data_IF_437185941371
#
_entry.id   IF_437185941371
#
_cell.length_a   1.000
_cell.length_b   1.000
_cell.length_c   1.000
_cell.angle_alpha   90.00
_cell.angle_beta   90.00
_cell.angle_gamma   90.00
#
_symmetry.space_group_name_H-M   'P 1'
#
loop_
_entity.id
_entity.type
_entity.pdbx_description
1 polymer ?
#
# COMPACT_ATOMS: atom_id res chain seq x y z
N UNK A 1 -16.75 13.05 -1.41
CA UNK A 1 -15.74 12.11 -1.37
C UNK A 1 -15.16 11.64 -0.36
N UNK A 2 -15.42 10.12 -0.26
CA UNK A 2 -15.18 9.32 1.51
C UNK A 2 -14.01 9.95 2.18
N UNK A 3 -14.25 9.71 3.10
CA UNK A 3 -13.14 10.51 4.28
C UNK A 3 -12.04 9.62 4.29
N UNK A 4 -11.07 9.63 3.87
CA UNK A 4 -9.50 9.20 4.27
C UNK A 4 -9.24 8.19 5.40
N UNK A 5 -9.96 8.47 6.37
CA UNK A 5 -9.65 7.51 7.41
C UNK A 5 -10.80 6.51 7.16
N UNK A 6 -11.95 6.97 6.26
CA UNK A 6 -12.67 5.64 6.31
C UNK A 6 -12.40 4.40 5.29
N UNK A 7 -11.33 5.17 4.21
CA UNK A 7 -10.79 4.11 3.31
C UNK A 7 -9.52 3.64 3.84
N UNK A 8 -8.70 3.65 4.86
CA UNK A 8 -7.99 3.35 5.90
C UNK A 8 -8.47 2.12 6.41
N UNK A 9 -9.77 2.71 7.56
CA UNK A 9 -10.21 1.72 8.65
C UNK A 9 -10.92 0.71 7.55
N UNK A 10 -11.45 0.61 6.12
CA UNK A 10 -12.06 -0.40 5.26
C UNK A 10 -10.93 -1.38 5.00
N UNK A 11 -9.44 -0.54 4.58
CA UNK A 11 -8.45 -1.63 4.57
C UNK A 11 -8.02 -2.40 5.29
N UNK A 12 -7.77 -1.78 6.64
CA UNK A 12 -7.55 -2.67 7.79
C UNK A 12 -8.57 -3.83 8.26
N UNK A 13 -9.69 -3.42 8.16
CA UNK A 13 -10.61 -4.45 7.68
C UNK A 13 -10.42 -5.66 6.99
N UNK A 14 -10.29 -5.22 5.80
CA UNK A 14 -10.45 -5.77 4.27
C UNK A 14 -8.74 -7.03 4.52
N UNK A 15 -7.61 -6.88 4.99
CA UNK A 15 -6.47 -7.03 4.82
C UNK A 15 -6.52 -8.18 6.65
N UNK A 16 -6.96 -8.34 7.27
CA UNK A 16 -8.02 -8.46 8.91
C UNK A 16 -8.83 -9.83 8.38
N UNK A 17 -9.52 -9.82 7.71
CA UNK A 17 -10.39 -10.74 7.32
C UNK A 17 -10.32 -11.43 6.14
N UNK A 18 -9.45 -10.93 5.21
CA UNK A 18 -9.01 -12.08 4.42
C UNK A 18 -7.13 -12.68 4.41
N UNK A 19 -6.78 -12.64 5.85
CA UNK A 19 -5.68 -12.84 6.58
C UNK A 19 -5.38 -14.60 6.24
N UNK A 20 -4.71 -15.04 5.08
CA UNK A 20 -4.22 -16.41 5.30
C UNK A 20 -6.26 -16.77 4.52
N UNK A 21 -6.70 -16.27 4.27
CA UNK A 21 -8.22 -16.99 3.31
C UNK A 21 -8.76 -17.10 4.37
N UNK A 22 -8.86 -16.73 5.67
CA UNK A 22 -9.49 -17.06 6.47
C UNK A 22 -10.01 -16.00 7.45
N UNK A 23 -9.50 -15.08 7.54
CA UNK A 23 -9.21 -13.96 9.18
C UNK A 23 -8.69 -14.13 9.70
N UNK A 24 -8.66 -12.90 10.94
CA UNK A 24 -8.86 -13.12 12.39
C UNK A 24 -9.76 -12.41 12.63
N UNK A 25 -9.97 -12.75 14.11
CA UNK A 25 -10.61 -11.83 14.79
C UNK A 25 -10.26 -10.28 15.10
N UNK A 26 -11.06 -9.56 15.42
CA UNK A 26 -10.21 -7.86 16.54
C UNK A 26 -9.44 -7.94 17.57
N UNK A 27 -9.74 -9.30 17.95
CA UNK A 27 -9.06 -9.45 19.19
C UNK A 27 -8.09 -9.91 18.90
N UNK A 28 -7.77 -11.08 18.09
CA UNK A 28 -6.33 -11.65 17.69
C UNK A 28 -5.59 -10.27 17.33
N UNK A 29 -5.91 -9.64 16.09
CA UNK A 29 -5.37 -8.34 15.54
C UNK A 29 -4.96 -7.87 16.35
N UNK A 30 -5.47 -7.30 17.49
CA UNK A 30 -5.17 -6.36 18.63
C UNK A 30 -4.11 -7.16 19.57
N UNK A 31 -3.90 -8.29 19.85
CA UNK A 31 -3.08 -8.52 20.52
C UNK A 31 -1.73 -8.55 19.86
N UNK A 32 -2.01 -9.53 18.53
CA UNK A 32 -0.83 -8.91 17.67
C UNK A 32 0.05 -7.34 17.34
N UNK A 33 -1.21 -6.46 17.15
CA UNK A 33 -0.50 -5.15 17.19
C UNK A 33 -0.36 -4.11 18.41
N UNK A 34 -0.59 -5.36 19.97
CA UNK A 34 -0.21 -4.66 20.90
C UNK A 34 -1.02 -3.09 21.73
N UNK A 35 -2.46 -3.77 21.33
CA UNK A 35 -3.28 -2.95 21.55
C UNK A 35 -4.79 -3.37 22.11
N UNK A 36 -6.53 -2.91 21.99
CA UNK A 36 -7.00 -3.12 22.26
C UNK A 36 -8.26 -3.85 21.07
N UNK A 37 -8.58 -4.69 21.55
CA UNK A 37 -10.18 -5.11 20.33
C UNK A 37 -10.86 -3.55 20.15
N UNK A 38 -11.61 -3.24 20.80
CA UNK A 38 -12.13 -1.73 20.77
C UNK A 38 -11.45 -0.83 19.86
N UNK A 39 -10.33 -1.05 20.31
CA UNK A 39 -9.37 0.32 19.10
C UNK A 39 -9.27 -0.21 17.79
N UNK A 40 -9.10 -1.30 17.90
CA UNK A 40 -9.11 -2.19 16.01
C UNK A 40 -10.87 -1.65 15.75
N UNK A 41 -11.67 -1.84 15.96
CA UNK A 41 -13.36 -1.73 15.61
C UNK A 41 -13.32 -0.40 15.42
N UNK A 42 -12.71 0.31 16.48
CA UNK A 42 -12.91 1.70 16.17
C UNK A 42 -11.81 2.63 14.92
N UNK A 43 -11.00 1.97 14.90
CA UNK A 43 -9.80 2.23 13.21
C UNK A 43 -10.70 1.72 12.10
N UNK A 44 -11.43 0.51 11.95
CA UNK A 44 -12.25 -0.35 10.92
C UNK A 44 -13.56 0.59 10.91
N UNK A 45 -13.72 1.09 12.17
CA UNK A 45 -15.48 2.08 11.45
C UNK A 45 -15.03 3.43 11.31
N UNK A 46 -13.54 3.97 10.82
CA UNK A 46 -13.40 5.54 11.35
C UNK A 46 -13.92 5.88 12.24
N UNK A 47 -14.34 5.85 13.83
CA UNK A 47 -14.81 6.53 14.46
C UNK A 47 -13.23 6.90 15.33
N UNK A 48 -12.15 6.48 15.15
CA UNK A 48 -10.78 6.65 15.58
C UNK A 48 -9.74 6.66 14.84
N UNK A 49 -8.86 7.49 15.00
CA UNK A 49 -7.80 7.73 13.56
C UNK A 49 -6.52 6.76 14.15
N UNK A 50 -5.92 6.30 13.16
CA UNK A 50 -4.83 5.55 13.88
C UNK A 50 -3.84 6.27 13.49
N UNK A 51 -2.79 6.09 14.77
CA UNK A 51 -0.89 6.79 14.14
C UNK A 51 -0.79 6.50 13.15
N UNK A 52 0.15 7.22 12.43
CA UNK A 52 1.19 6.32 11.85
C UNK A 52 2.14 5.46 12.21
N UNK A 53 2.41 4.73 13.48
CA UNK A 53 2.84 4.00 14.24
C UNK A 53 2.01 3.23 13.97
N UNK A 54 0.79 3.16 14.34
CA UNK A 54 0.30 2.13 14.19
C UNK A 54 -0.61 1.54 12.59
N UNK A 55 -0.32 2.73 12.14
CA UNK A 55 -0.24 1.47 10.59
C UNK A 55 1.40 1.07 10.07
N UNK A 56 2.06 1.34 11.13
CA UNK A 56 3.36 0.95 10.47
C UNK A 56 3.52 -0.34 11.42
N UNK A 57 3.05 -0.48 12.64
CA UNK A 57 3.12 -1.75 13.20
C UNK A 57 1.65 -2.69 12.40
N UNK A 58 0.91 -2.29 11.60
CA UNK A 58 -0.35 -3.25 10.83
C UNK A 58 0.93 -3.11 9.52
N UNK A 59 1.26 -3.01 9.15
CA UNK A 59 2.13 -3.15 8.37
C UNK A 59 2.75 -4.26 8.08
N UNK A 60 3.59 -4.26 9.21
CA UNK A 60 4.77 -5.30 9.67
C UNK A 60 3.85 -6.60 9.80
N UNK A 61 2.68 -5.86 10.72
CA UNK A 61 2.31 -7.43 11.10
C UNK A 61 1.70 -8.97 10.22
N UNK A 62 1.02 -7.51 8.89
CA UNK A 62 0.32 -8.18 7.62
C UNK A 62 1.35 -8.43 6.70
N UNK A 63 2.71 -8.12 6.66
CA UNK A 63 4.02 -8.36 5.57
C UNK A 63 3.34 -7.28 4.06
N UNK A 64 2.67 -6.47 4.34
CA UNK A 64 2.70 -5.48 3.68
C UNK A 64 3.50 -4.09 3.39
N UNK A 65 3.12 -3.52 2.37
CA UNK A 65 3.68 -1.59 2.60
C UNK A 65 2.70 -0.81 2.81
N UNK A 66 3.30 -0.31 4.14
CA UNK A 66 2.75 0.90 4.46
C UNK A 66 1.31 1.66 3.43
N UNK A 67 2.06 1.75 2.17
CA UNK A 67 1.09 2.62 1.28
C UNK A 67 0.10 1.75 1.24
N UNK A 68 -0.26 0.12 1.20
CA UNK A 68 -1.61 -0.16 0.98
C UNK A 68 -2.38 0.71 1.90
N UNK A 69 -2.42 1.50 2.69
CA UNK A 69 -3.93 2.15 3.29
C UNK A 69 -4.46 3.23 2.81
N UNK A 70 -3.27 3.58 1.96
CA UNK A 70 -3.39 5.24 1.25
C UNK A 70 -3.89 4.44 -0.65
N UNK A 71 -5.39 4.64 -0.61
CA UNK A 71 -5.85 3.95 -1.89
C UNK A 71 -5.38 4.92 -2.94
N UNK A 72 -5.21 6.55 -2.96
CA UNK A 72 -5.16 6.97 -3.86
C UNK A 72 -3.89 7.26 -4.56
N UNK A 73 -2.94 6.59 -3.51
CA UNK A 73 -0.94 6.52 -3.63
C UNK A 73 -0.95 4.72 -4.53
N UNK A 74 -1.80 4.27 -5.39
CA UNK A 74 -1.57 3.35 -5.75
C UNK A 74 -1.00 3.96 -7.66
N UNK A 75 0.46 3.05 -7.35
CA UNK A 75 0.73 3.23 -8.61
C UNK A 75 -0.01 2.54 -9.85
N UNK A 76 -0.21 3.29 -10.81
CA UNK A 76 -1.41 2.85 -12.22
C UNK A 76 -0.75 1.07 -13.00
N UNK A 77 -1.27 0.49 -12.63
CA UNK A 77 -1.06 -0.79 -12.63
C UNK A 77 -0.44 -0.76 -14.46
N UNK A 78 0.32 -0.27 -15.18
CA UNK A 78 1.57 -0.15 -15.93
C UNK A 78 2.96 0.14 -15.03
N UNK A 79 3.11 0.33 -13.60
CA UNK A 79 4.20 0.95 -12.89
C UNK A 79 4.47 -0.77 -12.56
N UNK A 80 3.35 -1.94 -12.06
CA UNK A 80 3.91 -3.28 -11.19
C UNK A 80 4.44 -3.90 -12.47
N UNK A 81 3.95 -4.12 -14.07
CA UNK A 81 4.46 -4.63 -14.80
C UNK A 81 5.71 -4.11 -15.28
N UNK A 82 6.20 -2.98 -15.05
CA UNK A 82 7.64 -2.69 -15.24
C UNK A 82 8.20 -3.33 -14.20
N UNK A 83 8.04 -2.81 -12.61
CA UNK A 83 8.62 -3.50 -11.86
C UNK A 83 8.80 -4.79 -11.91
N UNK A 84 7.90 -5.90 -12.44
CA UNK A 84 8.45 -7.15 -12.00
C UNK A 84 9.18 -7.33 -13.50
N UNK A 85 9.53 -6.69 -14.32
CA UNK A 85 10.20 -7.02 -15.81
C UNK A 85 11.87 -6.44 -15.26
N UNK A 86 11.75 -5.32 -14.83
CA UNK A 86 12.88 -4.92 -14.26
C UNK A 86 13.67 -5.74 -12.87
N UNK A 87 12.88 -6.33 -12.20
CA UNK A 87 13.29 -7.36 -10.44
C UNK A 87 14.46 -7.84 -10.28
N UNK A 88 14.81 -8.11 -11.61
CA UNK A 88 16.00 -8.95 -11.57
C UNK A 88 17.30 -8.53 -12.52
N UNK A 89 16.91 -7.15 -12.75
CA UNK A 89 18.32 -6.77 -13.62
C UNK A 89 19.08 -5.81 -12.88
N UNK A 90 20.66 -6.06 -13.00
CA UNK A 90 21.59 -5.58 -12.54
C UNK A 90 21.39 -3.46 -12.47
N UNK A 91 22.29 -2.96 -11.75
CA UNK A 91 22.69 -1.82 -11.72
C UNK A 91 22.81 -1.18 -12.83
N UNK A 92 23.44 -1.57 -14.08
CA UNK A 92 23.59 -1.60 -15.05
C UNK A 92 22.65 -1.11 -16.42
N UNK A 93 21.96 -2.32 -16.18
CA UNK A 93 20.76 -2.43 -16.76
C UNK A 93 19.43 -1.80 -16.32
N UNK A 94 19.35 -1.58 -15.14
CA UNK A 94 18.30 -0.91 -14.85
C UNK A 94 18.62 0.95 -15.21
N UNK A 95 19.99 1.27 -15.28
CA UNK A 95 19.97 2.22 -15.91
C UNK A 95 20.22 2.43 -17.18
N UNK A 96 20.07 1.82 -17.93
CA UNK A 96 20.12 1.74 -19.52
C UNK A 96 18.26 1.64 -19.69
N UNK A 97 17.40 1.11 -18.93
CA UNK A 97 16.30 1.26 -19.25
C UNK A 97 15.69 2.38 -18.73
N UNK A 98 16.10 2.86 -17.68
CA UNK A 98 15.76 4.63 -17.24
C UNK A 98 16.12 5.30 -18.33
N UNK A 99 17.30 5.79 -18.84
CA UNK A 99 17.94 6.87 -19.98
C UNK A 99 17.10 6.45 -21.12
N UNK A 100 16.57 5.19 -21.37
CA UNK A 100 15.92 5.04 -22.77
C UNK A 100 14.11 5.72 -22.13
N UNK A 101 13.72 5.29 -21.17
CA UNK A 101 12.28 6.21 -20.02
C UNK A 101 12.72 7.63 -20.55
N UNK A 102 13.55 8.04 -19.93
CA UNK A 102 13.65 9.97 -20.03
C UNK A 102 13.83 10.30 -22.14
N UNK A 103 14.87 9.22 -22.45
CA UNK A 103 14.45 9.84 -24.53
C UNK A 103 13.41 9.98 -24.48
N UNK A 104 12.48 8.71 -24.49
CA UNK A 104 11.42 8.68 -25.07
C UNK A 104 10.09 9.89 -24.36
N UNK A 105 10.62 10.17 -23.21
CA UNK A 105 9.75 11.23 -22.42
C UNK A 105 9.90 12.48 -23.26
N UNK A 106 11.51 13.03 -23.15
CA UNK A 106 11.90 13.94 -23.87
C UNK A 106 11.37 14.16 -25.43
N UNK A 107 11.40 13.09 -26.28
CA UNK A 107 10.88 13.17 -27.35
C UNK A 107 9.73 13.33 -27.82
N UNK A 108 8.72 12.71 -26.99
CA UNK A 108 7.26 13.17 -26.99
C UNK A 108 6.81 14.40 -26.66
N UNK A 109 7.52 15.13 -25.86
CA UNK A 109 7.81 16.66 -25.76
C UNK A 109 7.83 17.57 -26.66
N UNK A 110 8.61 17.08 -27.54
CA UNK A 110 9.36 17.70 -28.67
C UNK A 110 8.27 17.90 -29.77
N UNK A 111 7.25 16.59 -30.31
CA UNK A 111 6.48 16.53 -30.88
C UNK A 111 5.26 16.95 -30.94
N UNK A 112 4.90 17.31 -29.51
CA UNK A 112 3.53 17.81 -29.02
C UNK A 112 3.57 18.97 -29.06
N UNK A 113 4.47 19.95 -29.30
CA UNK A 113 4.91 21.10 -29.77
C UNK A 113 4.72 21.38 -30.85
#
# INVERSE_FOLDING_TARGET
>A
MPDIYEQIGKQIRELRTTLKGQGISQEDLALAVNTTANTVSRWETATYKPSISDLERLARFFGVPIIIFFPQAQPKSRTNALLSATVDLDDEDLEEVTLYAQFRRARQRKTKR
#
